data_IF_447755225832
#
_entry.id   IF_447755225832
#
_cell.length_a   1.000
_cell.length_b   1.000
_cell.length_c   1.000
_cell.angle_alpha   90.00
_cell.angle_beta   90.00
_cell.angle_gamma   90.00
#
_symmetry.space_group_name_H-M   'P 1'
#
loop_
_entity.id
_entity.type
_entity.pdbx_description
1 polymer ?
#
# COMPACT_ATOMS: atom_id res chain seq x y z
N UNK A 1 -37.10 5.13 24.98
CA UNK A 1 -36.53 5.71 26.28
C UNK A 1 -35.01 4.86 26.45
N UNK A 2 -33.89 5.08 26.17
CA UNK A 2 -32.63 4.87 26.60
C UNK A 2 -31.69 6.21 26.50
N UNK A 3 -31.12 5.96 28.38
CA UNK A 3 -30.61 7.55 28.70
C UNK A 3 -29.21 7.32 28.06
N UNK A 4 -28.91 8.84 27.71
CA UNK A 4 -27.37 8.98 27.20
C UNK A 4 -26.78 9.05 28.57
N UNK A 5 -25.88 8.85 28.72
CA UNK A 5 -24.68 8.13 29.74
C UNK A 5 -23.90 9.92 29.54
N UNK A 6 -23.51 10.59 30.17
CA UNK A 6 -22.52 12.02 30.13
C UNK A 6 -21.06 11.55 30.78
N UNK A 7 -20.51 11.68 29.83
CA UNK A 7 -19.03 11.32 30.31
C UNK A 7 -18.67 12.80 30.98
N UNK A 8 -18.13 12.50 32.33
CA UNK A 8 -17.46 13.66 32.87
C UNK A 8 -15.72 14.42 32.48
N UNK A 9 -16.07 15.21 31.64
CA UNK A 9 -14.54 16.56 31.47
C UNK A 9 -13.66 16.92 32.64
N UNK A 10 -12.57 16.16 33.38
CA UNK A 10 -11.53 16.58 34.36
C UNK A 10 -10.33 16.36 33.80
N UNK A 11 -9.43 17.71 33.89
CA UNK A 11 -8.42 17.37 33.44
C UNK A 11 -7.51 16.40 34.53
N UNK A 12 -6.84 16.01 34.43
CA UNK A 12 -5.51 15.24 35.30
C UNK A 12 -4.52 16.28 35.61
N UNK A 13 -3.49 16.22 36.51
CA UNK A 13 -2.85 17.42 36.66
C UNK A 13 -1.40 17.07 36.17
N UNK A 14 -0.89 17.70 35.57
CA UNK A 14 0.57 17.69 35.30
C UNK A 14 1.36 17.27 36.32
N UNK A 15 2.46 17.09 36.11
CA UNK A 15 3.49 15.97 36.42
C UNK A 15 4.53 16.54 36.18
N UNK A 16 5.52 17.09 37.59
CA UNK A 16 6.71 18.40 37.83
C UNK A 16 7.86 17.87 37.59
N UNK A 17 8.40 17.62 36.61
CA UNK A 17 9.96 17.08 36.38
C UNK A 17 11.12 17.63 36.69
N UNK A 18 12.04 17.38 37.97
CA UNK A 18 12.72 18.57 38.85
C UNK A 18 14.19 18.64 37.72
N UNK A 19 14.47 19.93 37.41
CA UNK A 19 15.53 20.63 36.86
C UNK A 19 17.07 19.50 37.16
N UNK A 20 18.07 19.23 36.13
CA UNK A 20 19.23 19.01 36.49
C UNK A 20 20.15 20.27 37.23
N UNK A 21 21.09 20.23 37.93
CA UNK A 21 21.70 20.74 39.05
C UNK A 21 22.57 21.23 37.96
N UNK A 22 23.62 22.64 38.83
CA UNK A 22 24.34 23.07 37.31
C UNK A 22 26.16 22.56 37.95
N UNK A 23 26.78 23.02 36.47
CA UNK A 23 28.22 21.92 36.51
C UNK A 23 28.81 22.87 37.71
N UNK A 24 29.58 22.43 38.34
CA UNK A 24 30.90 22.69 39.07
C UNK A 24 32.08 23.55 38.67
N UNK A 25 32.07 24.67 38.42
CA UNK A 25 33.69 24.61 37.88
C UNK A 25 34.92 24.31 38.67
N UNK A 26 35.94 24.10 37.78
CA UNK A 26 36.86 23.85 38.57
C UNK A 26 38.18 25.43 38.77
N UNK A 27 38.99 25.19 39.55
CA UNK A 27 39.75 26.47 39.63
C UNK A 27 41.16 26.17 38.46
N UNK A 28 41.92 26.93 37.50
CA UNK A 28 43.03 27.36 36.86
C UNK A 28 43.86 27.54 37.82
N UNK A 29 44.84 26.93 38.08
CA UNK A 29 46.22 27.33 38.73
C UNK A 29 47.36 27.59 37.33
N UNK A 30 48.21 28.81 38.12
CA UNK A 30 48.53 28.90 37.09
C UNK A 30 50.40 28.57 37.76
N UNK A 31 51.64 27.90 37.03
CA UNK A 31 53.05 27.41 37.35
C UNK A 31 53.75 27.44 36.35
N UNK A 32 54.35 28.94 36.44
CA UNK A 32 55.77 28.70 35.72
C UNK A 32 57.07 27.77 35.97
N UNK A 33 57.18 27.08 35.06
CA UNK A 33 58.78 27.06 35.22
C UNK A 33 59.04 26.81 33.48
N UNK A 34 60.37 27.24 33.21
CA UNK A 34 61.50 26.94 32.42
C UNK A 34 62.38 26.05 32.88
N UNK A 35 62.65 25.32 31.89
CA UNK A 35 63.50 23.82 31.85
C UNK A 35 63.85 23.70 30.28
N UNK A 36 64.69 23.82 30.09
CA UNK A 36 64.90 23.04 28.33
C UNK A 36 64.84 21.58 28.38
N UNK A 37 64.80 20.45 27.67
CA UNK A 37 65.18 19.24 26.68
C UNK A 37 63.89 18.99 25.88
N UNK A 38 64.54 19.23 24.77
CA UNK A 38 63.05 19.18 23.25
C UNK A 38 63.87 18.89 22.28
N UNK A 39 64.85 17.57 22.38
CA UNK A 39 65.38 17.25 21.08
C UNK A 39 65.24 16.02 21.46
N UNK A 40 64.69 15.07 22.23
CA UNK A 40 64.13 13.82 22.04
C UNK A 40 63.03 13.46 22.39
N UNK A 41 61.93 13.87 21.77
CA UNK A 41 60.30 14.07 21.63
C UNK A 41 60.01 13.83 20.55
N UNK A 42 60.65 14.31 19.33
CA UNK A 42 60.13 14.43 18.33
C UNK A 42 59.81 13.10 17.65
N UNK A 43 61.04 12.36 17.94
CA UNK A 43 60.83 10.83 17.54
C UNK A 43 59.91 9.81 17.34
N UNK A 44 59.81 9.82 19.29
CA UNK A 44 58.68 8.97 19.93
C UNK A 44 57.10 9.30 19.75
N UNK A 45 56.75 10.88 19.34
CA UNK A 45 55.70 11.25 18.73
C UNK A 45 54.91 10.75 17.30
N UNK A 46 56.15 10.52 16.46
CA UNK A 46 56.14 9.90 15.12
C UNK A 46 55.69 8.53 15.20
N UNK A 47 56.38 8.15 15.95
CA UNK A 47 55.83 6.35 15.87
C UNK A 47 54.42 6.00 16.52
N UNK A 48 54.61 6.82 17.15
CA UNK A 48 52.74 6.41 17.72
C UNK A 48 52.08 6.90 17.13
N UNK A 49 52.02 7.99 16.11
CA UNK A 49 50.94 8.61 15.35
C UNK A 49 50.89 7.75 14.30
N UNK A 50 51.85 7.14 13.69
CA UNK A 50 51.87 6.14 13.14
C UNK A 50 50.99 4.45 12.77
N UNK A 51 51.49 4.43 13.94
CA UNK A 51 50.67 2.70 14.34
C UNK A 51 49.42 3.12 14.63
N UNK A 52 48.58 4.28 15.40
CA UNK A 52 47.51 5.07 15.25
C UNK A 52 46.50 4.37 14.19
N UNK A 53 47.27 5.17 13.21
CA UNK A 53 46.57 5.34 11.56
C UNK A 53 46.82 3.86 11.24
N UNK A 54 48.14 3.27 11.21
CA UNK A 54 47.70 1.99 10.75
C UNK A 54 47.09 0.82 11.57
N UNK A 55 46.61 0.75 13.07
CA UNK A 55 45.55 0.30 13.53
C UNK A 55 44.31 0.43 13.55
N UNK A 56 43.83 1.85 12.28
CA UNK A 56 42.86 1.92 12.28
C UNK A 56 42.40 1.73 10.82
N UNK A 57 43.59 2.01 9.80
CA UNK A 57 43.25 1.36 8.51
C UNK A 57 43.37 0.07 7.91
N UNK A 58 43.82 -1.20 9.47
CA UNK A 58 43.95 -2.42 8.80
C UNK A 58 42.79 -3.23 8.93
N UNK A 59 41.64 -2.73 9.91
CA UNK A 59 39.91 -3.55 9.91
C UNK A 59 39.46 -3.09 8.76
N UNK A 60 40.01 -3.21 7.17
CA UNK A 60 38.84 -3.45 7.05
C UNK A 60 38.71 -4.85 6.65
N UNK A 61 37.83 -5.40 7.95
CA UNK A 61 37.16 -6.30 7.68
C UNK A 61 35.94 -6.06 6.37
N UNK A 62 35.82 -7.40 5.41
CA UNK A 62 34.91 -7.20 4.09
C UNK A 62 33.93 -6.93 5.55
N UNK A 63 33.17 -5.95 5.23
CA UNK A 63 31.46 -5.90 5.45
C UNK A 63 30.95 -6.62 4.58
N UNK A 64 30.82 -8.36 4.94
CA UNK A 64 30.27 -9.07 4.28
C UNK A 64 28.51 -8.19 4.28
N UNK A 65 28.52 -7.42 3.81
CA UNK A 65 27.19 -6.97 3.38
C UNK A 65 26.34 -7.76 1.92
N UNK A 66 26.42 -8.97 2.13
CA UNK A 66 25.21 -9.74 1.84
C UNK A 66 24.99 -11.00 2.67
N UNK A 67 24.78 -10.91 3.69
CA UNK A 67 24.00 -12.17 4.70
C UNK A 67 23.30 -12.63 4.39
N UNK A 68 21.54 -11.45 3.83
CA UNK A 68 21.02 -11.96 3.70
C UNK A 68 20.18 -11.90 2.85
N UNK A 69 20.48 -13.43 1.82
CA UNK A 69 19.06 -12.96 0.50
C UNK A 69 18.00 -14.17 0.97
N UNK A 70 17.19 -13.23 0.54
CA UNK A 70 16.36 -13.89 0.90
C UNK A 70 15.41 -15.25 0.12
N UNK A 71 16.43 -15.20 -1.12
CA UNK A 71 16.33 -16.37 -2.34
C UNK A 71 15.85 -17.63 -1.20
N UNK A 72 16.38 -17.71 -0.56
CA UNK A 72 15.86 -19.41 0.81
C UNK A 72 14.30 -19.12 0.90
N UNK A 73 13.67 -18.17 1.07
CA UNK A 73 12.38 -18.55 1.63
C UNK A 73 11.55 -17.58 0.83
N UNK A 74 11.69 -17.32 -0.63
CA UNK A 74 10.87 -16.64 -1.30
C UNK A 74 9.96 -17.78 -2.03
N UNK A 75 8.99 -17.74 -2.34
CA UNK A 75 7.83 -18.77 -2.71
C UNK A 75 8.58 -18.51 -4.27
N UNK A 76 8.37 -19.80 -5.16
CA UNK A 76 8.19 -19.39 -6.28
C UNK A 76 7.11 -19.88 -7.10
N UNK A 77 6.85 -18.92 -7.59
CA UNK A 77 5.25 -17.99 -9.20
C UNK A 77 5.16 -19.47 -9.62
N UNK A 78 3.32 -19.91 -9.55
CA UNK A 78 2.80 -20.96 -9.47
C UNK A 78 1.68 -20.59 -10.75
N UNK A 79 0.94 -21.49 -11.18
CA UNK A 79 -0.07 -21.13 -12.14
C UNK A 79 -1.06 -20.98 -11.82
N UNK A 80 -1.47 -20.98 -10.10
CA UNK A 80 -2.28 -20.36 -9.57
C UNK A 80 -2.40 -18.95 -9.62
N UNK A 81 -4.05 -18.64 -9.83
CA UNK A 81 -4.54 -17.48 -9.73
C UNK A 81 -4.51 -16.54 -8.48
N UNK A 82 -3.48 -15.50 -8.72
CA UNK A 82 -3.01 -14.54 -7.78
C UNK A 82 -1.85 -14.94 -7.12
N UNK A 83 -0.96 -16.16 -7.37
CA UNK A 83 0.11 -16.53 -6.74
C UNK A 83 0.81 -16.02 -5.96
N UNK A 84 0.87 -16.52 -4.66
CA UNK A 84 1.89 -15.78 -3.64
C UNK A 84 3.82 -15.64 -3.97
N UNK A 85 4.02 -16.27 -4.86
CA UNK A 85 5.24 -16.64 -5.62
C UNK A 85 6.32 -15.09 -5.71
N UNK A 86 7.37 -15.07 -5.31
CA UNK A 86 8.12 -13.52 -5.65
C UNK A 86 9.21 -13.55 -6.56
N UNK A 87 9.44 -14.78 -6.97
CA UNK A 87 10.84 -14.84 -8.18
C UNK A 87 10.55 -14.46 -9.72
N UNK A 88 9.52 -13.99 -9.96
CA UNK A 88 9.16 -13.17 -11.11
C UNK A 88 7.76 -12.94 -10.89
N UNK A 89 7.74 -12.00 -12.09
CA UNK A 89 6.60 -10.67 -12.11
C UNK A 89 5.75 -11.40 -13.02
N UNK A 90 4.35 -11.16 -12.54
CA UNK A 90 3.61 -11.77 -13.40
C UNK A 90 3.05 -10.24 -14.60
N UNK A 91 3.77 -11.09 -15.65
CA UNK A 91 3.71 -9.91 -16.72
C UNK A 91 2.34 -9.22 -17.40
N UNK A 92 1.15 -10.52 -16.91
CA UNK A 92 -0.07 -10.00 -17.31
C UNK A 92 -0.40 -8.70 -16.23
N UNK A 93 -0.27 -8.20 -15.04
CA UNK A 93 -0.55 -7.34 -14.33
C UNK A 93 0.31 -6.14 -14.34
N UNK A 94 -0.13 -4.85 -14.51
CA UNK A 94 0.76 -3.87 -14.19
C UNK A 94 1.20 -3.86 -12.92
N UNK A 95 2.76 -3.33 -12.90
CA UNK A 95 3.51 -3.42 -11.75
C UNK A 95 3.39 -2.26 -11.08
N UNK A 96 2.86 -1.79 -9.89
CA UNK A 96 3.22 -0.57 -8.82
C UNK A 96 4.47 -0.01 -8.46
N UNK A 97 5.48 0.52 -9.07
CA UNK A 97 6.34 0.72 -8.90
C UNK A 97 6.77 1.97 -9.98
N UNK A 98 5.71 2.61 -10.91
CA UNK A 98 5.58 4.31 -11.09
C UNK A 98 4.78 4.85 -10.92
N UNK A 99 4.44 5.94 -11.26
CA UNK A 99 3.44 6.68 -11.53
C UNK A 99 2.54 5.71 -12.55
N UNK A 100 1.09 5.25 -12.18
CA UNK A 100 -0.06 4.44 -12.52
C UNK A 100 -0.90 5.90 -13.27
N UNK A 101 -1.56 6.01 -14.19
CA UNK A 101 -2.59 6.84 -14.87
C UNK A 101 -4.21 5.55 -14.47
N UNK A 102 -4.99 6.47 -13.67
CA UNK A 102 -6.17 5.21 -13.77
C UNK A 102 -7.64 6.30 -14.45
N UNK A 103 -8.36 5.59 -15.31
CA UNK A 103 -9.47 6.81 -15.53
C UNK A 103 -10.84 5.99 -14.91
N UNK A 104 -11.56 6.93 -14.62
CA UNK A 104 -12.95 7.09 -13.82
C UNK A 104 -13.99 7.66 -14.79
N UNK A 105 -14.71 6.23 -15.57
CA UNK A 105 -15.81 6.33 -15.97
C UNK A 105 -17.08 6.01 -15.59
N UNK A 106 -18.05 7.35 -15.69
CA UNK A 106 -19.01 7.55 -15.11
C UNK A 106 -20.15 6.90 -15.82
N UNK A 107 -20.91 6.14 -15.58
CA UNK A 107 -22.27 5.25 -16.43
C UNK A 107 -23.43 5.60 -15.80
N UNK A 108 -24.42 6.03 -16.80
CA UNK A 108 -25.59 6.27 -15.84
C UNK A 108 -26.73 5.57 -17.19
N UNK A 109 -28.06 5.01 -16.66
CA UNK A 109 -28.80 4.03 -17.06
C UNK A 109 -29.69 4.83 -17.84
N UNK A 110 -30.95 4.17 -18.93
CA UNK A 110 -31.78 5.23 -19.54
C UNK A 110 -32.69 4.66 -18.51
N UNK A 111 -32.96 3.98 -17.40
CA UNK A 111 -33.83 3.76 -16.05
C UNK A 111 -33.66 4.77 -15.15
N UNK A 112 -32.24 5.22 -14.89
CA UNK A 112 -32.40 6.05 -13.70
C UNK A 112 -32.20 7.53 -14.46
N UNK A 113 -31.92 8.05 -13.49
CA UNK A 113 -31.46 10.02 -13.47
C UNK A 113 -30.54 10.18 -12.39
N UNK A 114 -29.19 9.89 -12.67
CA UNK A 114 -28.37 10.24 -11.50
C UNK A 114 -28.56 11.37 -10.71
N UNK A 115 -28.35 11.27 -9.50
CA UNK A 115 -28.72 12.28 -8.29
C UNK A 115 -27.14 12.89 -8.04
N UNK A 116 -26.26 12.37 -8.23
CA UNK A 116 -25.25 12.43 -7.48
C UNK A 116 -24.06 12.87 -8.65
N UNK A 117 -23.31 14.00 -8.29
CA UNK A 117 -22.25 14.65 -9.97
C UNK A 117 -21.05 13.42 -9.77
N UNK A 118 -20.72 13.13 -10.68
CA UNK A 118 -19.22 12.49 -10.88
C UNK A 118 -18.13 12.72 -10.46
N UNK A 119 -17.88 13.94 -10.05
CA UNK A 119 -16.68 14.71 -9.12
C UNK A 119 -16.75 14.88 -7.62
N UNK A 120 -18.16 14.10 -7.31
CA UNK A 120 -19.16 14.13 -5.73
C UNK A 120 -18.68 12.42 -5.24
N UNK A 121 -18.31 11.69 -6.15
CA UNK A 121 -17.89 10.31 -6.14
C UNK A 121 -16.91 9.75 -6.69
N UNK A 122 -15.79 10.83 -7.77
CA UNK A 122 -14.82 10.38 -6.98
C UNK A 122 -14.34 11.24 -6.11
N UNK A 123 -14.29 12.11 -5.16
CA UNK A 123 -14.03 12.85 -4.34
C UNK A 123 -14.68 11.45 -3.02
N UNK A 124 -15.34 11.04 -3.05
CA UNK A 124 -15.39 9.70 -2.09
C UNK A 124 -14.05 8.73 -1.82
N UNK A 125 -13.54 8.72 -3.19
CA UNK A 125 -12.35 7.21 -2.96
C UNK A 125 -11.26 8.25 -3.58
N UNK A 126 -10.77 8.96 -3.72
CA UNK A 126 -9.77 10.46 -3.84
C UNK A 126 -9.86 11.50 -3.08
N UNK A 127 -8.73 12.15 -2.09
CA UNK A 127 -7.10 11.65 -3.01
C UNK A 127 -7.14 10.14 -1.19
N UNK A 128 -8.01 9.22 -0.97
CA UNK A 128 -8.31 8.46 0.82
C UNK A 128 -7.21 7.37 -0.43
N UNK A 129 -7.27 6.88 -1.22
CA UNK A 129 -6.98 5.79 -2.30
C UNK A 129 -5.53 5.61 -2.55
N UNK A 130 -5.38 6.98 -3.29
CA UNK A 130 -4.19 7.71 -3.46
C UNK A 130 -2.87 7.74 -2.79
N UNK A 131 -3.66 7.93 -2.09
CA UNK A 131 -2.62 8.49 -0.35
C UNK A 131 -2.48 7.07 0.34
N UNK A 132 -3.53 5.89 0.75
CA UNK A 132 -3.33 4.60 1.23
C UNK A 132 -1.80 4.15 0.06
N UNK A 133 -1.98 4.18 -0.73
CA UNK A 133 -1.05 3.65 -1.79
C UNK A 133 0.58 4.26 -2.04
N UNK A 134 0.37 5.50 -1.62
CA UNK A 134 1.32 6.13 -1.48
C UNK A 134 2.42 6.01 -0.27
N UNK A 135 1.59 5.74 0.71
CA UNK A 135 2.15 5.79 1.80
C UNK A 135 2.43 4.17 1.97
N UNK A 136 1.62 2.80 1.58
CA UNK A 136 1.91 1.47 2.09
C UNK A 136 2.94 1.50 1.42
N UNK A 137 3.14 2.27 -0.12
CA UNK A 137 4.44 1.70 -1.03
C UNK A 137 5.63 2.56 -0.24
N UNK A 138 5.79 3.24 0.80
CA UNK A 138 7.28 4.58 1.00
C UNK A 138 7.03 5.15 0.07
N UNK A 139 6.55 5.81 -0.97
CA UNK A 139 6.25 6.19 -1.80
C UNK A 139 7.44 6.15 -3.27
N UNK A 140 7.51 4.54 -3.57
CA UNK A 140 7.84 4.01 -4.20
C UNK A 140 6.33 4.18 -5.65
N UNK A 141 5.55 3.83 -5.49
CA UNK A 141 3.70 4.15 -5.92
C UNK A 141 3.32 4.94 -5.85
N UNK A 142 2.49 5.65 -7.26
CA UNK A 142 1.15 6.77 -7.23
C UNK A 142 0.69 6.43 -7.67
N UNK A 143 -0.71 6.17 -7.55
CA UNK A 143 -1.96 5.77 -8.42
C UNK A 143 -3.03 7.23 -8.73
N UNK A 144 -2.70 7.86 -9.86
CA UNK A 144 -3.11 9.09 -10.41
C UNK A 144 -4.82 9.15 -11.46
N UNK A 145 -5.52 9.47 -10.48
CA UNK A 145 -7.09 9.41 -10.94
C UNK A 145 -7.39 10.29 -11.86
N UNK A 146 -7.56 10.17 -13.34
CA UNK A 146 -8.81 10.95 -14.25
C UNK A 146 -10.14 11.17 -14.23
N UNK A 147 -10.81 11.45 -13.25
CA UNK A 147 -12.41 11.36 -13.28
C UNK A 147 -13.05 12.40 -14.45
N UNK A 148 -13.86 11.31 -15.67
CA UNK A 148 -14.35 12.34 -16.51
C UNK A 148 -15.31 12.99 -15.55
N UNK A 149 -15.65 14.44 -16.45
CA UNK A 149 -16.04 15.19 -15.53
C UNK A 149 -18.20 14.87 -15.82
N UNK A 150 -18.34 14.10 -16.72
CA UNK A 150 -19.72 13.71 -17.45
C UNK A 150 -20.07 12.80 -17.51
N UNK A 151 -21.30 11.79 -16.85
CA UNK A 151 -22.34 10.66 -17.22
C UNK A 151 -22.35 10.46 -18.68
N UNK A 152 -21.41 9.38 -19.02
CA UNK A 152 -22.13 8.28 -20.15
C UNK A 152 -23.13 7.72 -20.02
N UNK A 153 -23.88 7.65 -21.19
CA UNK A 153 -25.16 7.00 -21.24
C UNK A 153 -25.18 5.34 -21.71
N UNK A 154 -25.57 4.66 -20.55
CA UNK A 154 -25.35 3.12 -20.62
C UNK A 154 -26.28 2.89 -22.09
N UNK A 155 -26.20 2.14 -22.78
CA UNK A 155 -27.37 1.63 -24.14
C UNK A 155 -28.61 0.75 -23.60
N UNK A 156 -28.77 0.58 -22.36
CA UNK A 156 -29.55 -0.73 -21.92
C UNK A 156 -29.68 -0.23 -20.53
N UNK A 157 -31.23 -0.18 -20.12
CA UNK A 157 -31.49 -0.31 -18.58
C UNK A 157 -30.51 -0.73 -17.79
N UNK A 158 -30.43 -0.47 -16.40
CA UNK A 158 -29.14 -1.20 -15.59
C UNK A 158 -29.97 -2.44 -14.87
N UNK A 159 -31.25 -2.28 -15.11
CA UNK A 159 -31.85 -4.11 -14.34
C UNK A 159 -31.86 -5.09 -15.56
N UNK A 160 -31.32 -4.91 -16.76
CA UNK A 160 -30.69 -5.56 -17.70
C UNK A 160 -29.64 -6.63 -17.46
N UNK A 161 -28.60 -5.72 -16.81
CA UNK A 161 -27.45 -6.20 -16.47
C UNK A 161 -27.40 -7.08 -15.35
N UNK A 162 -28.85 -7.35 -14.42
CA UNK A 162 -28.36 -7.98 -13.10
C UNK A 162 -27.43 -8.12 -12.43
N UNK A 163 -26.95 -7.05 -12.43
CA UNK A 163 -25.69 -6.66 -11.40
C UNK A 163 -25.96 -6.81 -9.92
N UNK A 164 -25.13 -7.91 -9.40
CA UNK A 164 -25.44 -8.52 -7.86
C UNK A 164 -24.25 -9.11 -7.22
N UNK A 165 -24.15 -9.48 -6.21
CA UNK A 165 -22.84 -10.47 -5.50
C UNK A 165 -22.08 -11.22 -6.64
N UNK A 166 -23.11 -12.42 -6.70
CA UNK A 166 -22.85 -13.38 -7.63
C UNK A 166 -23.30 -13.77 -9.03
N UNK A 167 -22.51 -12.62 -9.25
CA UNK A 167 -22.78 -11.87 -10.78
C UNK A 167 -22.78 -13.22 -12.01
N UNK A 168 -23.70 -13.23 -12.91
CA UNK A 168 -23.56 -14.35 -14.11
C UNK A 168 -22.08 -14.06 -14.65
N UNK A 169 -21.45 -14.73 -15.51
CA UNK A 169 -20.52 -14.39 -16.39
C UNK A 169 -20.91 -13.80 -17.88
N UNK A 170 -22.46 -14.10 -18.31
CA UNK A 170 -22.78 -13.72 -19.07
C UNK A 170 -23.28 -11.88 -18.77
N UNK A 171 -23.84 -11.97 -18.15
CA UNK A 171 -24.48 -10.05 -17.80
C UNK A 171 -23.80 -9.81 -17.62
N UNK A 172 -22.34 -10.01 -16.89
CA UNK A 172 -20.87 -9.36 -16.61
C UNK A 172 -20.63 -8.69 -18.07
N UNK A 173 -20.12 -9.73 -18.94
CA UNK A 173 -19.48 -9.73 -20.37
C UNK A 173 -20.40 -8.70 -21.17
N UNK A 174 -21.92 -9.01 -20.55
CA UNK A 174 -22.78 -7.87 -21.67
C UNK A 174 -22.44 -5.85 -21.28
N UNK A 175 -22.48 -6.22 -19.84
CA UNK A 175 -22.22 -4.62 -19.28
C UNK A 175 -21.13 -3.95 -19.23
N UNK A 176 -19.58 -5.01 -19.47
CA UNK A 176 -18.50 -4.72 -19.47
C UNK A 176 -18.23 -3.98 -21.25
N UNK A 177 -18.52 -4.88 -22.17
CA UNK A 177 -18.58 -4.43 -23.77
C UNK A 177 -19.66 -3.23 -23.79
N UNK A 178 -20.92 -3.27 -23.43
CA UNK A 178 -21.30 -1.77 -23.45
C UNK A 178 -20.65 -0.65 -22.63
N UNK A 179 -20.40 -0.82 -21.63
CA UNK A 179 -19.65 0.53 -21.30
C UNK A 179 -18.67 0.13 -21.51
N UNK A 180 -17.72 -0.10 -22.13
CA UNK A 180 -16.49 0.26 -23.00
C UNK A 180 -16.57 0.48 -24.07
N UNK A 181 -17.89 0.02 -24.88
CA UNK A 181 -18.31 0.92 -26.26
C UNK A 181 -19.13 2.07 -25.86
N UNK A 182 -19.40 2.51 -25.39
CA UNK A 182 -19.99 3.22 -24.63
C UNK A 182 -19.34 4.80 -24.61
N UNK A 183 -18.22 4.53 -23.68
CA UNK A 183 -16.99 4.96 -23.25
C UNK A 183 -15.64 5.07 -24.24
N UNK A 184 -15.73 4.27 -25.41
CA UNK A 184 -14.70 4.61 -25.78
C UNK A 184 -14.58 6.01 -27.48
N UNK A 185 -15.87 6.41 -27.57
CA UNK A 185 -15.65 7.69 -28.14
C UNK A 185 -14.89 9.03 -27.46
N UNK A 186 -15.58 8.77 -26.41
CA UNK A 186 -15.20 9.89 -25.24
C UNK A 186 -13.27 9.62 -24.38
N UNK A 187 -13.02 8.30 -24.09
CA UNK A 187 -11.46 8.13 -23.98
C UNK A 187 -10.64 7.26 -24.74
N UNK A 188 -9.66 8.02 -24.57
CA UNK A 188 -8.22 6.95 -25.12
C UNK A 188 -7.94 6.32 -24.11
N UNK A 189 -8.39 5.23 -24.03
CA UNK A 189 -8.25 3.98 -23.07
C UNK A 189 -6.21 3.40 -23.17
N UNK A 190 -5.99 4.12 -24.26
CA UNK A 190 -4.30 3.32 -24.54
C UNK A 190 -3.53 4.36 -23.46
N UNK A 191 -3.95 5.93 -22.73
CA UNK A 191 -3.15 6.24 -21.59
C UNK A 191 -3.21 5.99 -20.73
N UNK A 192 -3.66 5.11 -20.35
CA UNK A 192 -4.67 4.35 -18.74
C UNK A 192 -3.74 3.20 -18.71
N UNK A 193 -3.36 2.83 -17.01
CA UNK A 193 -3.05 1.55 -16.87
C UNK A 193 -4.28 0.76 -16.38
N UNK A 194 -4.79 1.65 -15.87
CA UNK A 194 -6.30 1.31 -15.00
C UNK A 194 -7.80 2.01 -15.12
N UNK A 195 -8.34 0.92 -15.32
CA UNK A 195 -9.99 1.63 -15.51
C UNK A 195 -10.87 1.34 -14.56
N UNK A 196 -11.67 2.46 -14.14
CA UNK A 196 -12.60 2.15 -12.88
C UNK A 196 -13.94 2.24 -14.19
N UNK A 197 -14.96 1.77 -14.08
CA UNK A 197 -16.34 1.90 -14.21
C UNK A 197 -17.12 1.86 -13.42
N UNK A 198 -17.30 3.55 -12.81
CA UNK A 198 -18.19 3.50 -11.63
C UNK A 198 -19.86 3.44 -12.55
N UNK A 199 -20.49 2.90 -11.94
CA UNK A 199 -21.98 2.93 -12.06
C UNK A 199 -22.90 4.03 -11.82
N UNK A 200 -24.25 4.26 -11.66
CA UNK A 200 -25.25 5.09 -11.30
C UNK A 200 -25.21 4.61 -9.43
N UNK A 201 -25.11 4.60 -8.79
CA UNK A 201 -25.19 4.48 -7.39
C UNK A 201 -26.79 4.39 -6.93
N UNK A 202 -27.71 5.42 -7.90
CA UNK A 202 -29.24 4.86 -7.35
C UNK A 202 -29.96 4.84 -8.90
N UNK A 203 -29.50 4.09 -9.50
CA UNK A 203 -29.59 2.92 -10.53
C UNK A 203 -30.45 1.57 -9.98
N UNK A 204 -31.96 1.59 -10.24
CA UNK A 204 -32.31 0.27 -9.79
C UNK A 204 -31.73 -1.18 -9.94
N UNK A 205 -31.27 -1.14 -10.98
CA UNK A 205 -30.86 -2.51 -10.94
C UNK A 205 -28.75 -2.39 -10.51
N UNK A 206 -28.50 -1.61 -9.81
CA UNK A 206 -27.22 -1.74 -9.27
C UNK A 206 -27.21 -1.87 -7.87
N UNK A 207 -26.38 -2.97 -7.37
CA UNK A 207 -26.28 -3.55 -6.06
C UNK A 207 -24.67 -3.49 -5.79
N UNK A 208 -25.12 -2.78 -4.69
CA UNK A 208 -23.60 -2.73 -3.83
C UNK A 208 -22.73 -3.63 -3.56
N UNK A 209 -23.10 -4.46 -3.43
CA UNK A 209 -22.61 -5.56 -2.92
C UNK A 209 -21.75 -6.27 -3.87
N UNK A 210 -22.23 -5.75 -5.11
CA UNK A 210 -21.17 -6.34 -6.19
C UNK A 210 -19.87 -5.93 -6.89
N UNK A 211 -19.45 -4.88 -6.15
CA UNK A 211 -18.08 -3.97 -6.27
C UNK A 211 -16.98 -4.76 -5.99
N UNK A 212 -16.09 -4.98 -7.87
CA UNK A 212 -15.14 -5.74 -7.82
C UNK A 212 -14.24 -5.82 -8.99
N UNK A 213 -13.08 -5.93 -8.54
CA UNK A 213 -12.00 -6.54 -9.77
C UNK A 213 -12.43 -7.52 -11.24
N UNK A 214 -12.70 -7.51 -12.13
CA UNK A 214 -13.02 -8.05 -13.58
C UNK A 214 -11.80 -8.49 -14.22
N UNK A 215 -10.93 -9.75 -13.86
CA UNK A 215 -10.50 -10.08 -14.20
C UNK A 215 -10.97 -10.88 -16.06
N UNK A 216 -10.58 -10.32 -17.21
CA UNK A 216 -11.09 -10.86 -18.41
C UNK A 216 -9.95 -11.91 -19.13
N UNK A 217 -10.94 -13.13 -18.86
CA UNK A 217 -10.07 -14.45 -19.93
C UNK A 217 -9.64 -13.97 -21.12
N UNK A 218 -10.76 -13.47 -22.05
CA UNK A 218 -10.25 -12.64 -23.02
C UNK A 218 -10.03 -11.15 -23.15
N UNK A 219 -9.06 -10.03 -23.01
CA UNK A 219 -9.13 -9.23 -23.42
C UNK A 219 -10.21 -8.24 -23.93
N UNK A 220 -10.34 -6.82 -23.34
CA UNK A 220 -11.38 -6.09 -24.15
C UNK A 220 -10.28 -5.29 -25.28
N UNK A 221 -10.70 -4.70 -26.17
CA UNK A 221 -9.63 -4.10 -27.05
C UNK A 221 -10.09 -2.75 -27.26
N UNK A 222 -9.56 -1.73 -27.20
CA UNK A 222 -10.04 -0.27 -27.30
C UNK A 222 -8.64 0.76 -27.80
N UNK A 223 -8.90 1.25 -28.80
CA UNK A 223 -7.60 2.30 -29.00
C UNK A 223 -6.33 1.69 -29.32
N UNK A 224 -6.32 0.19 -30.02
CA UNK A 224 -5.29 -0.29 -29.77
C UNK A 224 -4.48 -0.88 -28.91
N UNK A 225 -5.47 -0.71 -27.75
CA UNK A 225 -4.49 -1.15 -26.23
C UNK A 225 -5.80 -2.71 -25.92
N UNK A 226 -4.31 -3.70 -25.62
CA UNK A 226 -6.11 -4.66 -25.13
C UNK A 226 -5.97 -4.21 -23.53
N UNK A 227 -7.19 -4.20 -22.65
CA UNK A 227 -7.42 -4.02 -21.52
C UNK A 227 -7.95 -5.29 -21.50
N UNK A 228 -6.81 -5.77 -19.90
CA UNK A 228 -6.84 -6.84 -19.79
C UNK A 228 -8.34 -7.14 -18.02
N UNK A 229 -8.28 -5.89 -17.48
CA UNK A 229 -8.76 -6.13 -16.10
C UNK A 229 -9.26 -4.58 -16.20
N UNK A 230 -10.65 -4.43 -15.51
CA UNK A 230 -11.61 -3.52 -15.09
C UNK A 230 -12.08 -3.86 -13.84
N UNK A 231 -12.00 -2.58 -12.80
CA UNK A 231 -12.32 -2.27 -11.80
C UNK A 231 -13.97 -1.83 -11.95
N UNK A 232 -14.79 -3.33 -11.54
CA UNK A 232 -16.56 -2.44 -11.33
C UNK A 232 -16.83 -1.77 -10.31
N UNK A 233 -17.08 -0.50 -10.32
CA UNK A 233 -17.31 0.28 -9.05
C UNK A 233 -19.06 0.43 -9.08
N UNK A 234 -19.81 -0.35 -7.81
CA UNK A 234 -21.05 -0.47 -7.52
C UNK A 234 -21.46 0.32 -6.14
N UNK A 235 -20.69 0.78 -5.26
CA UNK A 235 -20.54 1.61 -3.93
C UNK A 235 -21.64 2.28 -3.63
N UNK A 236 -22.23 1.98 -2.99
CA UNK A 236 -23.28 3.23 -2.37
C UNK A 236 -22.53 4.61 -1.75
N UNK A 237 -23.21 5.74 -1.85
CA UNK A 237 -22.71 7.47 -1.96
C UNK A 237 -23.00 7.93 -0.30
N UNK A 238 -22.50 7.45 0.51
CA UNK A 238 -21.03 7.37 0.47
C UNK A 238 -20.20 5.91 0.66
N UNK A 239 -18.91 4.94 0.18
CA UNK A 239 -18.41 3.84 0.22
C UNK A 239 -17.64 3.45 1.49
N UNK A 240 -17.60 2.26 1.11
CA UNK A 240 -16.60 2.14 2.11
C UNK A 240 -15.53 2.55 2.06
N UNK A 241 -14.61 3.12 3.18
CA UNK A 241 -13.48 4.29 3.14
C UNK A 241 -12.35 3.59 2.10
N UNK A 242 -11.88 1.72 1.93
CA UNK A 242 -10.88 1.54 1.63
C UNK A 242 -11.41 0.79 0.52
N UNK A 243 -12.56 0.32 0.25
CA UNK A 243 -13.03 -0.53 -1.13
C UNK A 243 -12.36 -0.08 -2.38
N UNK A 244 -12.16 0.83 -3.02
CA UNK A 244 -11.28 0.85 -4.24
C UNK A 244 -9.86 0.40 -3.88
N UNK A 245 -9.56 0.84 -2.44
CA UNK A 245 -8.42 0.49 -2.70
C UNK A 245 -8.18 -0.98 -2.09
N UNK A 246 -8.59 -1.76 -2.26
CA UNK A 246 -8.74 -3.41 -1.75
C UNK A 246 -8.51 -3.59 -3.36
N UNK A 247 -9.84 -3.65 -4.04
CA UNK A 247 -10.02 -3.84 -5.57
C UNK A 247 -8.62 -3.57 -6.06
N UNK A 248 -8.44 -2.03 -6.09
CA UNK A 248 -7.16 -1.42 -6.78
C UNK A 248 -5.63 -3.06 -6.67
N UNK A 249 -5.87 -3.59 -4.91
CA UNK A 249 -4.98 -4.53 -4.80
C UNK A 249 -5.05 -5.73 -6.22
N UNK A 250 -6.11 -6.23 -6.42
CA UNK A 250 -6.11 -7.36 -7.57
C UNK A 250 -5.72 -6.61 -8.97
N UNK A 251 -5.64 -5.45 -9.02
CA UNK A 251 -4.94 -4.82 -10.41
C UNK A 251 -3.70 -5.18 -10.23
N UNK A 252 -3.29 -5.51 -8.88
CA UNK A 252 -1.80 -5.74 -8.82
C UNK A 252 -1.15 -6.77 -8.47
N UNK A 253 -2.08 -7.92 -9.19
CA UNK A 253 -1.73 -9.29 -8.48
C UNK A 253 -2.06 -9.98 -7.36
N UNK A 254 -2.72 -9.34 -6.13
CA UNK A 254 -2.57 -9.82 -5.05
C UNK A 254 -4.48 -10.35 -4.92
N UNK A 255 -4.29 -11.50 -3.83
CA UNK A 255 -5.72 -12.37 -3.75
C UNK A 255 -6.39 -11.49 -2.55
N UNK A 256 -7.68 -12.06 -2.30
CA UNK A 256 -8.27 -11.94 -1.29
C UNK A 256 -7.55 -13.10 -0.01
N UNK A 257 -7.69 -12.04 0.90
CA UNK A 257 -7.05 -13.40 2.34
C UNK A 257 -8.03 -13.20 3.28
N UNK A 258 -9.41 -13.11 2.88
CA UNK A 258 -9.90 -13.38 3.61
C UNK A 258 -11.08 -14.96 3.38
N UNK A 259 -11.56 -15.46 4.87
CA UNK A 259 -12.01 -16.93 4.18
C UNK A 259 -13.81 -16.58 4.20
N UNK A 260 -14.11 -16.57 3.36
CA UNK A 260 -15.73 -16.80 2.81
C UNK A 260 -16.20 -18.22 3.57
N UNK A 261 -17.19 -18.25 4.67
CA UNK A 261 -17.51 -19.06 5.49
C UNK A 261 -18.63 -20.09 4.39
N UNK A 262 -18.42 -21.32 4.48
CA UNK A 262 -19.16 -22.13 3.66
C UNK A 262 -20.84 -21.56 3.59
N UNK A 263 -21.30 -21.46 4.76
CA UNK A 263 -22.86 -21.26 5.64
C UNK A 263 -23.09 -19.84 5.33
N UNK A 264 -22.44 -18.95 4.67
CA UNK A 264 -22.50 -17.33 5.17
C UNK A 264 -22.76 -16.79 6.17
N UNK A 265 -22.20 -17.51 8.16
CA UNK A 265 -22.01 -17.92 8.84
C UNK A 265 -21.28 -17.82 9.68
N UNK A 266 -19.95 -17.13 10.07
CA UNK A 266 -18.58 -17.34 10.47
C UNK A 266 -17.65 -15.93 10.42
N UNK A 267 -16.89 -15.55 11.08
CA UNK A 267 -15.85 -15.20 11.08
C UNK A 267 -14.81 -14.80 9.21
N UNK A 268 -15.11 -14.13 8.65
CA UNK A 268 -14.51 -13.71 7.48
C UNK A 268 -13.16 -13.43 7.61
N UNK A 269 -12.92 -12.97 9.05
CA UNK A 269 -11.08 -12.42 9.17
C UNK A 269 -10.61 -13.16 9.61
N UNK A 270 -11.01 -14.43 10.09
CA UNK A 270 -10.40 -15.80 10.96
C UNK A 270 -8.85 -15.75 10.62
N UNK A 271 -7.95 -15.58 9.38
CA UNK A 271 -6.68 -15.74 9.42
C UNK A 271 -6.20 -14.72 9.56
N UNK A 272 -6.22 -13.54 8.98
CA UNK A 272 -5.59 -12.24 8.92
C UNK A 272 -5.83 -11.11 9.49
N UNK A 273 -7.43 -10.93 10.25
CA UNK A 273 -8.07 -9.77 10.63
C UNK A 273 -7.86 -8.90 9.95
N UNK A 274 -7.95 -7.92 10.78
CA UNK A 274 -7.86 -6.02 10.56
C UNK A 274 -6.62 -5.50 9.96
N UNK A 275 -5.36 -6.90 9.68
CA UNK A 275 -3.90 -6.09 9.90
C UNK A 275 -3.52 -6.55 8.25
N UNK A 276 -4.74 -6.72 7.37
CA UNK A 276 -4.20 -6.80 5.77
C UNK A 276 -5.22 -6.18 5.18
N UNK A 277 -5.28 -5.15 4.12
CA UNK A 277 -6.07 -4.52 3.27
C UNK A 277 -6.92 -5.95 2.61
N UNK A 278 -6.17 -6.54 1.68
CA UNK A 278 -6.62 -7.86 1.21
C UNK A 278 -7.27 -8.69 2.05
N UNK A 279 -7.53 -9.11 3.35
CA UNK A 279 -8.30 -9.60 4.26
C UNK A 279 -9.32 -8.42 4.70
N UNK A 280 -9.56 -7.18 5.02
CA UNK A 280 -10.16 -6.70 5.81
C UNK A 280 -10.28 -5.61 5.19
N UNK A 281 -11.54 -4.68 4.63
CA UNK A 281 -11.47 -3.15 4.28
C UNK A 281 -11.91 -2.15 4.94
N UNK A 282 -12.64 -2.98 6.26
CA UNK A 282 -12.86 -2.44 7.13
C UNK A 282 -12.18 -2.05 8.58
N UNK A 283 -10.79 -2.69 8.77
CA UNK A 283 -10.23 -2.44 9.00
C UNK A 283 -9.20 -1.34 10.36
N UNK A 284 -9.37 -1.10 11.32
CA UNK A 284 -9.23 0.11 12.15
C UNK A 284 -7.94 0.91 11.33
N UNK A 285 -6.72 0.15 10.81
CA UNK A 285 -6.11 0.31 10.20
C UNK A 285 -4.77 -0.66 9.34
N UNK A 286 -5.74 -0.57 8.23
CA UNK A 286 -5.60 -1.69 6.97
C UNK A 286 -3.93 -1.14 6.07
N UNK A 287 -2.61 -1.15 6.32
CA UNK A 287 -1.97 -1.61 5.47
C UNK A 287 -1.83 -3.04 4.89
N UNK A 288 -0.63 -3.08 3.79
CA UNK A 288 -0.45 -4.55 3.54
C UNK A 288 0.91 -5.12 3.99
N UNK A 289 0.30 -6.34 4.31
CA UNK A 289 1.57 -7.27 5.00
C UNK A 289 3.01 -7.18 4.25
N UNK A 290 3.88 -7.58 4.92
CA UNK A 290 5.09 -7.25 4.68
C UNK A 290 5.09 -8.30 3.39
N UNK A 291 4.86 -9.45 3.35
CA UNK A 291 4.76 -10.42 2.11
C UNK A 291 4.14 -9.46 0.48
N UNK A 292 3.08 -9.09 1.06
CA UNK A 292 2.23 -8.07 0.03
C UNK A 292 3.63 -7.16 -0.81
N UNK A 293 4.32 -6.22 0.45
CA UNK A 293 4.79 -4.91 0.29
C UNK A 293 5.93 -5.92 -0.08
N UNK A 294 6.89 -6.99 -0.51
CA UNK A 294 7.54 -7.67 -0.65
C UNK A 294 7.38 -8.02 -2.17
N UNK A 295 6.35 -8.61 -2.26
CA UNK A 295 5.84 -8.69 -3.80
C UNK A 295 5.74 -7.83 -4.84
N UNK A 296 5.27 -6.62 -4.37
CA UNK A 296 4.88 -5.17 -4.68
C UNK A 296 5.87 -4.78 -5.63
N UNK A 297 7.47 -5.34 -4.44
CA UNK A 297 8.96 -4.31 -5.02
C UNK A 297 8.59 -3.42 -4.15
N UNK A 298 8.01 -3.07 -3.04
CA UNK A 298 8.26 -1.83 -2.38
C UNK A 298 8.94 -1.99 -0.72
N UNK A 299 9.00 -3.39 -0.74
CA UNK A 299 10.23 -4.14 0.44
C UNK A 299 11.53 -4.76 -0.49
N UNK A 300 12.32 -3.89 -0.53
CA UNK A 300 13.97 -4.45 -1.20
C UNK A 300 14.28 -5.89 -0.41
N UNK A 301 15.07 -6.32 -1.26
CA UNK A 301 16.00 -7.87 -0.70
C UNK A 301 16.21 -7.45 0.99
N UNK A 302 17.20 -6.39 0.77
CA UNK A 302 17.93 -6.14 2.05
C UNK A 302 17.38 -6.15 3.17
N UNK A 303 15.68 -5.40 2.94
CA UNK A 303 14.76 -5.50 4.37
C UNK A 303 14.03 -6.82 4.39
N UNK A 304 14.30 -7.92 3.96
CA UNK A 304 14.13 -9.36 4.15
C UNK A 304 15.28 -10.14 4.64
N UNK A 305 14.95 -11.10 5.68
CA UNK A 305 15.50 -11.90 6.27
C UNK A 305 14.97 -13.49 6.56
N UNK A 306 15.58 -14.03 5.72
CA UNK A 306 15.32 -15.52 5.58
C UNK A 306 15.72 -15.81 6.81
N UNK A 307 14.97 -16.90 7.69
CA UNK A 307 15.76 -17.31 8.87
C UNK A 307 15.04 -18.78 8.77
N UNK A 308 16.76 -19.60 8.17
CA UNK A 308 16.67 -20.99 8.13
C UNK A 308 17.17 -21.54 9.80
N UNK A 309 16.56 -22.30 10.51
CA UNK A 309 16.74 -22.95 11.56
C UNK A 309 17.89 -23.23 11.78
N UNK A 310 18.36 -23.69 12.52
CA UNK A 310 19.83 -24.32 13.05
C UNK A 310 20.72 -23.77 14.38
N UNK A 311 20.55 -22.03 13.84
CA UNK A 311 20.85 -21.82 15.18
C UNK A 311 20.04 -20.14 15.74
N UNK A 312 20.15 -19.67 17.29
CA UNK A 312 19.50 -18.35 17.46
C UNK A 312 19.72 -17.33 16.58
N UNK A 313 19.32 -16.91 15.96
CA UNK A 313 19.48 -15.93 14.77
C UNK A 313 18.53 -14.50 15.89
N UNK A 314 19.26 -13.49 15.97
CA UNK A 314 18.51 -11.92 16.59
C UNK A 314 18.65 -10.96 15.66
N UNK A 315 17.46 -10.83 15.32
CA UNK A 315 17.28 -9.68 14.18
C UNK A 315 16.16 -8.43 14.95
N UNK A 316 16.92 -7.21 14.70
CA UNK A 316 16.24 -5.75 14.86
C UNK A 316 15.17 -5.82 13.62
N UNK A 317 13.78 -5.47 14.28
CA UNK A 317 12.68 -5.32 13.22
C UNK A 317 12.47 -3.79 12.81
N UNK A 318 11.67 -3.17 12.22
CA UNK A 318 11.33 -1.78 12.02
C UNK A 318 9.97 -1.98 11.93
N UNK A 319 8.82 -1.40 12.56
CA UNK A 319 7.50 -1.55 11.96
C UNK A 319 7.21 -0.95 10.70
N UNK A 320 6.33 -1.91 10.17
CA UNK A 320 6.17 -1.47 8.67
C UNK A 320 5.48 -0.63 7.83
N UNK A 321 4.67 0.34 9.00
CA UNK A 321 3.72 1.33 8.55
C UNK A 321 5.12 2.51 9.16
N UNK A 322 5.95 2.79 9.46
CA UNK A 322 7.25 3.59 9.52
C UNK A 322 8.26 3.51 8.42
N UNK A 323 7.58 4.06 7.88
CA UNK A 323 8.79 4.19 6.65
C UNK A 323 9.96 4.37 7.05
N UNK A 324 11.01 3.76 5.42
CA UNK A 324 12.56 3.56 5.68
C UNK A 324 13.24 4.60 6.08
N UNK A 325 14.11 4.65 7.58
CA UNK A 325 14.69 5.85 8.16
C UNK A 325 13.49 6.93 9.07
N UNK A 326 12.36 6.17 9.14
CA UNK A 326 11.09 7.07 10.59
C UNK A 326 11.83 6.21 11.77
N UNK A 327 12.61 6.80 13.09
CA UNK A 327 12.98 6.88 14.04
C UNK A 327 11.18 6.41 15.06
N UNK A 328 10.66 5.08 14.85
CA UNK A 328 9.51 4.99 15.99
C UNK A 328 10.23 4.83 17.29
N UNK A 329 9.62 6.07 18.62
CA UNK A 329 10.04 6.24 19.83
C UNK A 329 9.33 4.93 20.36
N UNK A 330 10.10 4.52 20.49
CA UNK A 330 8.95 2.73 21.60
C UNK A 330 9.31 3.60 22.85
#
# INVERSE_FOLDING_TARGET
MHKLGAVSRRPRPEVHVPRQFPLRRLPREAGTARGARTRLRSTAAVCTTMSALAATSLITAPSVAEPFSPEPCALQRTDVHHSEGLDTWNAAYPRPARALDAVMVFLSFPDSQPLTAPAELAADHFPATGDFFRRASYGAFTLRPHPLRDWIRMPSPSTSYAIRRDWSPEHRAAYLRDALAAADPHVDFSRYDVVYFVADPDAPGVDSDATKVVNLDTPMRADGTDIRRVVTVFENHPPDRLVLAHETGHVFDLPDLYHRPVDGKGDWDTHVGDWDLMGSQFGLAPDLFGWHKWKLGWLQPRQVACVRGGEPTRLTLEPLGAGPGVVVTG
#
